data_IF_683084638847
#
_entry.id   IF_683084638847
#
_cell.length_a   1.000
_cell.length_b   1.000
_cell.length_c   1.000
_cell.angle_alpha   90.00
_cell.angle_beta   90.00
_cell.angle_gamma   90.00
#
_symmetry.space_group_name_H-M   'P 1'
#
loop_
_entity.id
_entity.type
_entity.pdbx_description
1 polymer ?
#
# COMPACT_ATOMS: atom_id res chain seq x y z
N UNK A 1 -2.66 3.27 16.93
CA UNK A 1 -2.98 3.00 15.87
C UNK A 1 -2.55 1.52 15.04
N UNK A 2 -3.33 1.28 14.50
CA UNK A 2 -3.16 -0.27 14.03
C UNK A 2 -2.28 -0.23 12.74
N UNK A 3 -2.73 0.94 11.92
CA UNK A 3 -2.09 1.05 10.30
C UNK A 3 -0.87 2.36 10.85
N UNK A 4 0.68 1.91 10.52
CA UNK A 4 1.73 2.85 10.92
C UNK A 4 2.56 2.50 9.40
N UNK A 5 3.86 3.25 9.87
CA UNK A 5 4.76 3.01 8.41
C UNK A 5 5.38 1.61 8.29
N UNK A 6 5.76 0.72 9.27
CA UNK A 6 5.96 -0.57 8.94
C UNK A 6 4.94 -1.57 8.65
N UNK A 7 3.28 -1.56 8.82
CA UNK A 7 2.57 -1.99 8.74
C UNK A 7 2.27 -1.71 6.50
N UNK A 8 3.03 -0.10 6.68
CA UNK A 8 2.53 0.12 4.90
C UNK A 8 3.59 -0.14 3.76
N UNK A 9 4.74 -0.64 4.73
CA UNK A 9 5.90 -1.23 4.10
C UNK A 9 5.76 -2.71 3.78
N UNK A 10 4.91 -2.78 4.77
CA UNK A 10 4.69 -4.37 4.79
C UNK A 10 3.34 -4.81 3.59
N UNK A 11 2.56 -3.88 3.90
CA UNK A 11 1.40 -4.01 2.70
C UNK A 11 2.35 -4.01 0.90
N UNK A 12 3.57 -2.96 1.10
CA UNK A 12 4.08 -2.61 -0.28
C UNK A 12 4.49 -3.92 -0.78
N UNK A 13 5.33 -4.36 0.13
CA UNK A 13 6.31 -6.08 0.37
C UNK A 13 5.35 -7.21 -0.44
N UNK A 14 4.11 -7.03 0.08
CA UNK A 14 3.71 -8.19 -0.19
C UNK A 14 2.49 -7.94 -0.95
N UNK A 15 2.16 -6.50 -1.49
CA UNK A 15 1.12 -6.72 -2.48
C UNK A 15 2.50 -6.55 -3.87
N UNK A 16 3.73 -6.55 -3.78
CA UNK A 16 4.46 -6.22 -4.78
C UNK A 16 4.81 -7.82 -5.45
N UNK A 17 5.06 -8.86 -4.63
CA UNK A 17 5.18 -10.13 -4.37
C UNK A 17 3.78 -10.87 -5.09
N UNK A 18 2.93 -10.26 -4.91
CA UNK A 18 1.64 -11.59 -5.16
C UNK A 18 0.53 -10.93 -6.35
N UNK A 19 0.23 -9.53 -5.98
CA UNK A 19 -0.78 -8.84 -6.61
C UNK A 19 -1.38 -7.58 -7.00
N UNK A 20 -0.31 -6.93 -7.23
CA UNK A 20 -0.42 -5.94 -7.69
C UNK A 20 1.20 -5.35 -8.28
N UNK A 21 1.35 -4.68 -9.39
CA UNK A 21 2.53 -4.37 -10.23
C UNK A 21 2.82 -2.42 -9.60
N UNK A 22 3.91 -2.04 -9.98
CA UNK A 22 4.35 -1.19 -9.07
C UNK A 22 3.85 -0.02 -9.67
N UNK A 23 3.13 0.35 -10.49
CA UNK A 23 2.66 1.27 -11.32
C UNK A 23 1.08 1.19 -10.62
N UNK A 24 0.64 -0.10 -10.19
CA UNK A 24 -0.25 0.29 -9.22
C UNK A 24 -0.40 0.44 -7.91
N UNK A 25 0.55 0.57 -7.03
CA UNK A 25 1.05 0.54 -6.26
C UNK A 25 2.02 2.12 -5.75
N UNK A 26 2.65 2.70 -6.67
CA UNK A 26 3.77 4.02 -6.69
C UNK A 26 3.05 4.97 -7.69
N UNK A 27 3.29 6.09 -7.60
CA UNK A 27 3.19 7.20 -8.68
C UNK A 27 4.97 6.94 -9.52
N UNK A 28 4.40 6.90 -10.83
CA UNK A 28 5.72 7.05 -11.40
C UNK A 28 6.07 8.42 -12.36
N UNK A 29 7.18 8.49 -11.78
CA UNK A 29 7.81 10.25 -12.21
C UNK A 29 9.01 10.08 -13.05
N UNK A 30 9.13 11.18 -13.27
CA UNK A 30 10.73 10.69 -14.63
C UNK A 30 11.71 10.35 -13.64
N UNK A 31 12.21 10.74 -12.49
CA UNK A 31 13.13 10.17 -11.23
C UNK A 31 12.92 8.85 -11.07
N UNK A 32 11.41 7.82 -11.21
CA UNK A 32 11.44 6.60 -10.71
C UNK A 32 10.09 6.59 -10.03
N UNK A 33 9.68 5.37 -8.98
CA UNK A 33 8.77 5.10 -8.47
C UNK A 33 8.83 5.56 -6.61
N UNK A 34 7.51 6.27 -6.49
CA UNK A 34 7.41 6.79 -5.26
C UNK A 34 6.12 6.15 -4.68
N UNK A 35 6.32 5.98 -3.14
CA UNK A 35 4.86 5.95 -2.51
C UNK A 35 4.34 7.28 -2.15
N UNK A 36 4.78 8.50 -2.27
CA UNK A 36 4.31 9.60 -2.13
C UNK A 36 5.23 11.14 -2.62
N UNK A 37 4.54 11.63 -3.24
CA UNK A 37 4.89 12.79 -4.27
C UNK A 37 5.91 13.47 -3.60
N UNK A 38 7.04 14.11 -3.63
CA UNK A 38 7.65 14.99 -2.80
C UNK A 38 6.62 16.51 -3.05
N UNK A 39 7.25 16.98 -1.61
CA UNK A 39 6.35 18.55 -2.02
C UNK A 39 6.65 19.31 -3.08
N UNK A 40 7.76 19.24 -3.42
CA UNK A 40 8.73 20.16 -4.63
C UNK A 40 8.25 19.41 -6.12
N UNK A 41 7.90 18.89 -6.06
CA UNK A 41 7.32 17.67 -7.29
C UNK A 41 6.42 18.45 -7.86
N UNK A 42 6.01 18.35 -9.39
CA UNK A 42 4.51 18.62 -9.82
C UNK A 42 4.07 16.80 -9.94
N UNK A 43 3.12 16.61 -9.72
CA UNK A 43 2.45 15.27 -9.46
C UNK A 43 1.67 14.84 -11.27
N UNK A 44 2.41 15.67 -12.38
CA UNK A 44 1.80 15.73 -13.12
C UNK A 44 0.78 15.32 -13.84
N UNK A 45 -0.46 15.56 -13.21
CA UNK A 45 -1.85 15.41 -12.98
C UNK A 45 -1.74 13.56 -12.39
N UNK A 46 -1.09 12.97 -12.15
CA UNK A 46 -1.02 11.84 -12.32
C UNK A 46 -1.53 11.31 -10.80
N UNK A 47 -2.92 10.36 -11.05
CA UNK A 47 -3.70 10.25 -9.74
C UNK A 47 -3.51 8.49 -9.58
N UNK A 48 -3.64 7.60 -7.91
CA UNK A 48 -2.89 6.95 -7.62
C UNK A 48 -3.87 6.25 -6.86
N UNK A 49 -5.55 6.09 -7.66
CA UNK A 49 -6.48 5.59 -7.18
C UNK A 49 -6.90 3.93 -6.65
N UNK A 50 -5.99 3.15 -8.10
CA UNK A 50 -5.82 1.55 -7.73
C UNK A 50 -5.79 1.27 -5.80
N UNK A 51 -5.22 2.00 -5.32
CA UNK A 51 -4.40 2.20 -4.00
C UNK A 51 -5.29 1.88 -3.19
N UNK A 52 -6.37 2.63 -3.24
CA UNK A 52 -6.94 2.96 -2.12
C UNK A 52 -7.96 0.78 -2.05
N UNK A 53 -8.32 0.24 -3.06
CA UNK A 53 -8.90 -0.44 -3.33
C UNK A 53 -7.81 -1.93 -2.88
N UNK A 54 -6.65 -1.58 -3.60
CA UNK A 54 -5.36 -2.58 -2.95
C UNK A 54 -4.92 -2.63 -1.06
N UNK A 55 -4.85 -1.53 -0.82
CA UNK A 55 -5.15 -0.85 0.77
C UNK A 55 -6.05 -1.97 1.40
N UNK A 56 -7.49 -1.78 0.98
CA UNK A 56 -9.02 -2.71 1.45
C UNK A 56 -8.45 -4.08 1.40
N UNK A 57 -8.22 -4.32 0.28
CA UNK A 57 -7.96 -5.85 -0.09
C UNK A 57 -6.97 -6.41 1.02
N UNK A 58 -5.96 -5.69 1.47
CA UNK A 58 -4.71 -5.95 2.16
C UNK A 58 -5.31 -6.07 3.65
N UNK A 59 -5.97 -4.98 4.31
CA UNK A 59 -6.26 -4.93 5.63
C UNK A 59 -7.43 -5.94 5.88
N UNK A 60 -8.14 -6.40 5.26
CA UNK A 60 -9.33 -7.24 5.69
C UNK A 60 -8.90 -8.57 6.13
N UNK A 61 -7.61 -8.97 4.80
CA UNK A 61 -7.03 -10.32 5.06
C UNK A 61 -6.10 -9.84 6.49
N UNK A 62 -5.68 -8.94 6.62
CA UNK A 62 -4.36 -8.81 7.90
C UNK A 62 -5.62 -9.14 9.21
N UNK A 63 -6.34 -7.75 9.05
CA UNK A 63 -7.50 -8.04 10.28
C UNK A 63 -8.44 -9.05 10.27
N UNK A 64 -8.59 -9.98 9.57
CA UNK A 64 -8.95 -11.78 10.11
C UNK A 64 -7.82 -11.96 10.64
N UNK A 65 -6.62 -11.76 9.73
CA UNK A 65 -5.99 -13.25 10.68
C UNK A 65 -5.23 -12.94 12.38
N UNK A 66 -5.51 -11.22 12.53
CA UNK A 66 -5.60 -10.75 14.04
C UNK A 66 -6.53 -11.10 14.66
N UNK A 67 -7.71 -11.55 14.37
CA UNK A 67 -8.58 -11.72 15.26
C UNK A 67 -8.93 -13.54 15.16
N UNK A 68 -8.23 -14.10 13.95
CA UNK A 68 -8.06 -15.45 14.17
C UNK A 68 -7.01 -16.00 15.86
N UNK A 69 -6.13 -15.02 15.73
CA UNK A 69 -5.07 -15.48 16.33
C UNK A 69 -5.36 -14.95 18.12
N UNK A 70 -6.48 -13.74 18.42
CA UNK A 70 -6.74 -13.71 19.29
C UNK A 70 -7.69 -14.48 19.64
N UNK A 71 -9.05 -14.87 18.83
CA UNK A 71 -9.60 -16.22 19.66
C UNK A 71 -9.47 -17.42 19.80
N UNK A 72 -7.86 -17.70 19.45
CA UNK A 72 -7.24 -18.99 19.74
C UNK A 72 -6.86 -19.04 20.87
N UNK A 73 -6.46 -17.77 21.79
CA UNK A 73 -6.12 -18.02 22.83
C UNK A 73 -7.13 -17.90 24.40
#
# INVERSE_FOLDING_TARGET
MLWNEEVEKHFFREALKSFASPEQLFYNLQSGYYAYIPKDFDSEGQTLQSRNSLIGQFTEKWCKQIFLLLLKN
#
